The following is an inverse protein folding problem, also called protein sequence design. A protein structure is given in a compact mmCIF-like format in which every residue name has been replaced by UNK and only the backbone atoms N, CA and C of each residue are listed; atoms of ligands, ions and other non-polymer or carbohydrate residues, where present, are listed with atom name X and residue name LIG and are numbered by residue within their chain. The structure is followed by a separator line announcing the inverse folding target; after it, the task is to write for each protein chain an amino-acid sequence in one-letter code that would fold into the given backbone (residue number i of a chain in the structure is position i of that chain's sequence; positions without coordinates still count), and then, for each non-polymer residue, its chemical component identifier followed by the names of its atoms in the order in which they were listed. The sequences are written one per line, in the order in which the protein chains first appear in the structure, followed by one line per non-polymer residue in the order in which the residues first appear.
data_IF_230642318510
#
_entry.id   IF_230642318510
#
_cell.length_a   1.000
_cell.length_b   1.000
_cell.length_c   1.000
_cell.angle_alpha   90.00
_cell.angle_beta   90.00
_cell.angle_gamma   90.00
#
_symmetry.space_group_name_H-M   'P 1'
#
loop_
_entity.id
_entity.type
_entity.pdbx_description
1 polymer ?
#
# COMPACT_ATOMS: atom_id res chain seq x y z
N UNK A 1 -26.07 7.38 7.38
CA UNK A 1 -25.26 6.03 8.10
C UNK A 1 -25.29 5.65 6.54
N UNK A 2 -23.73 5.75 6.01
CA UNK A 2 -23.55 4.90 4.78
C UNK A 2 -23.62 3.87 4.83
N UNK A 3 -24.64 2.88 3.36
CA UNK A 3 -24.75 1.98 3.13
C UNK A 3 -23.56 0.56 3.05
N UNK A 4 -24.19 -0.48 4.16
CA UNK A 4 -23.43 -1.54 4.11
C UNK A 4 -22.91 -1.86 3.30
N UNK A 5 -23.08 -1.97 1.73
CA UNK A 5 -23.35 -2.27 0.16
C UNK A 5 -21.66 -1.75 0.02
N UNK A 6 -21.93 0.28 0.13
CA UNK A 6 -21.49 0.90 0.34
C UNK A 6 -19.69 0.66 0.85
N UNK A 7 -19.98 0.59 2.16
CA UNK A 7 -18.94 -0.41 2.86
C UNK A 7 -17.78 -1.76 2.50
N UNK A 8 -18.91 -2.75 2.45
CA UNK A 8 -18.08 -3.66 1.40
C UNK A 8 -17.56 -3.40 0.24
N UNK A 9 -18.06 -2.75 -0.34
CA UNK A 9 -17.16 -1.99 -1.52
C UNK A 9 -16.53 -1.14 -2.06
N UNK A 10 -16.30 0.15 -0.90
CA UNK A 10 -15.02 0.24 -0.32
C UNK A 10 -14.04 -0.14 -0.41
N UNK A 11 -14.00 -1.27 1.30
CA UNK A 11 -12.90 -2.30 1.66
C UNK A 11 -12.35 -3.10 0.62
N UNK A 12 -13.45 -3.65 0.02
CA UNK A 12 -13.40 -4.82 -1.28
C UNK A 12 -12.16 -4.24 -2.73
N UNK A 13 -12.31 -2.81 -2.09
CA UNK A 13 -11.72 -2.56 -3.41
C UNK A 13 -10.21 -1.75 -2.87
N UNK A 14 -10.11 -1.56 -1.82
CA UNK A 14 -8.93 -1.61 -0.72
C UNK A 14 -8.17 -3.14 -1.20
N UNK A 15 -8.88 -4.22 -0.75
CA UNK A 15 -7.99 -5.17 -0.61
C UNK A 15 -7.80 -5.57 -2.27
N UNK A 16 -8.64 -5.28 -3.08
CA UNK A 16 -7.63 -5.44 -4.50
C UNK A 16 -6.74 -4.45 -5.16
N UNK A 17 -7.20 -3.46 -4.76
CA UNK A 17 -5.85 -2.35 -4.90
C UNK A 17 -4.50 -2.79 -4.39
N UNK A 18 -4.52 -3.34 -2.97
CA UNK A 18 -3.77 -3.69 -2.48
C UNK A 18 -2.94 -4.42 -3.32
N UNK A 19 -4.14 -5.68 -3.71
CA UNK A 19 -3.37 -6.91 -4.60
C UNK A 19 -2.62 -6.12 -5.38
N UNK A 20 -2.88 -5.67 -6.38
CA UNK A 20 -2.13 -5.13 -7.47
C UNK A 20 -1.17 -4.57 -7.35
N UNK A 21 -1.20 -3.42 -6.07
CA UNK A 21 0.27 -2.65 -5.81
C UNK A 21 0.93 -3.53 -5.42
N UNK A 22 1.02 -4.53 -4.97
CA UNK A 22 2.15 -5.87 -4.31
C UNK A 22 2.20 -6.98 -5.15
N UNK A 23 1.51 -7.79 -6.17
CA UNK A 23 2.19 -8.24 -6.53
C UNK A 23 2.30 -7.86 -7.93
N UNK A 24 3.65 -7.57 -8.33
CA UNK A 24 4.23 -6.70 -9.45
C UNK A 24 4.86 -7.85 -10.36
N UNK A 25 4.34 -8.47 -11.38
CA UNK A 25 4.45 -9.69 -12.30
C UNK A 25 4.94 -9.01 -13.53
N UNK A 26 6.40 -9.30 -13.45
CA UNK A 26 7.31 -8.85 -14.62
C UNK A 26 7.73 -9.94 -15.63
N UNK A 27 7.47 -9.51 -16.78
CA UNK A 27 7.92 -10.25 -18.23
C UNK A 27 9.02 -9.50 -18.54
N UNK A 28 10.38 -10.23 -18.20
CA UNK A 28 11.20 -8.89 -18.37
C UNK A 28 11.59 -7.32 -18.00
N UNK A 29 11.69 -6.63 -18.82
CA UNK A 29 10.93 -4.94 -18.50
C UNK A 29 9.78 -4.71 -18.69
N UNK A 30 8.85 -4.90 -18.69
CA UNK A 30 7.51 -4.96 -19.06
C UNK A 30 6.89 -5.64 -17.98
N UNK A 31 6.01 -4.44 -16.71
CA UNK A 31 5.55 -4.96 -15.59
C UNK A 31 3.56 -5.75 -16.65
N UNK A 32 3.22 -6.75 -16.33
CA UNK A 32 2.14 -6.75 -16.85
C UNK A 32 1.00 -6.53 -15.88
N UNK A 33 1.38 -6.58 -14.58
CA UNK A 33 -0.08 -6.24 -13.45
C UNK A 33 0.16 -4.45 -13.35
N UNK A 34 -0.11 -3.23 -14.16
CA UNK A 34 0.13 -2.51 -13.87
C UNK A 34 -0.35 -1.58 -12.31
N UNK A 35 0.41 -1.54 -11.36
CA UNK A 35 0.60 -1.02 -9.81
C UNK A 35 -0.61 0.32 -10.15
N UNK A 36 -0.48 0.79 -10.95
CA UNK A 36 -1.58 2.40 -10.97
C UNK A 36 -3.02 1.87 -11.16
N UNK A 37 -3.18 0.48 -11.62
CA UNK A 37 -4.23 0.30 -11.16
C UNK A 37 -4.88 0.23 -10.03
N UNK A 38 -4.20 -0.42 -9.08
CA UNK A 38 -3.95 -0.78 -7.49
C UNK A 38 -4.31 0.59 -6.74
N UNK A 39 -3.51 1.84 -7.42
CA UNK A 39 -4.15 3.55 -7.00
C UNK A 39 -5.23 3.66 -7.40
N UNK A 40 -5.76 3.31 -8.01
CA UNK A 40 -6.73 3.80 -8.77
C UNK A 40 -8.00 2.90 -8.23
N UNK A 41 -7.62 1.86 -7.64
CA UNK A 41 -8.57 0.91 -6.84
C UNK A 41 -9.13 1.70 -5.07
N UNK A 42 -7.72 1.89 -4.41
CA UNK A 42 -7.39 2.63 -3.84
C UNK A 42 -8.22 4.42 -3.71
N UNK A 43 -7.74 5.45 -4.89
CA UNK A 43 -8.61 6.12 -5.04
C UNK A 43 -10.19 5.77 -4.92
N UNK A 44 -10.83 4.90 -5.63
CA UNK A 44 -12.33 4.14 -5.49
C UNK A 44 -12.82 4.09 -4.10
N UNK A 45 -11.93 3.28 -3.63
CA UNK A 45 -12.27 3.01 -1.82
C UNK A 45 -12.23 4.13 -1.54
N UNK A 46 -11.52 5.04 -1.54
CA UNK A 46 -11.22 6.53 -0.91
C UNK A 46 -12.33 7.32 -0.81
N UNK A 47 -12.77 7.22 -2.15
CA UNK A 47 -14.50 7.75 -2.50
C UNK A 47 -15.18 7.43 -2.02
N UNK A 48 -15.78 6.08 -1.74
CA UNK A 48 -16.59 5.88 -1.06
C UNK A 48 -16.81 5.46 0.54
N UNK A 49 -15.81 5.16 1.20
CA UNK A 49 -15.45 5.44 2.46
C UNK A 49 -15.35 7.21 3.00
N UNK A 50 -15.15 8.36 2.22
CA UNK A 50 -14.64 9.30 2.93
C UNK A 50 -16.07 9.78 3.89
N UNK A 51 -17.16 9.54 3.65
CA UNK A 51 -18.21 9.79 4.16
C UNK A 51 -18.37 9.12 5.69
N UNK A 52 -17.46 8.22 6.05
CA UNK A 52 -17.36 7.74 7.20
C UNK A 52 -16.54 7.95 7.78
N UNK A 53 -15.12 8.82 7.44
CA UNK A 53 -14.07 9.23 8.03
C UNK A 53 -13.35 9.91 6.94
N UNK A 54 -13.20 11.28 7.65
CA UNK A 54 -12.60 12.69 7.04
C UNK A 54 -11.36 12.35 6.36
N UNK A 55 -10.54 11.40 7.00
CA UNK A 55 -9.30 11.62 7.11
C UNK A 55 -9.17 10.90 5.67
N UNK A 56 -10.06 9.78 5.06
CA UNK A 56 -9.89 9.37 3.64
C UNK A 56 -9.64 10.29 2.71
N UNK A 57 -10.32 10.96 2.58
CA UNK A 57 -10.07 12.18 2.23
C UNK A 57 -8.93 13.23 1.71
N UNK A 58 -8.62 13.21 2.95
CA UNK A 58 -7.45 13.77 2.64
C UNK A 58 -5.94 13.39 1.80
N UNK A 59 -6.31 11.67 1.98
CA UNK A 59 -5.31 10.89 1.05
C UNK A 59 -5.66 10.95 -0.08
N UNK A 60 -6.68 11.38 -0.41
CA UNK A 60 -6.60 11.53 -2.42
C UNK A 60 -5.99 12.77 -2.89
N UNK A 61 -5.30 13.64 -2.49
CA UNK A 61 -4.58 14.45 -3.61
C UNK A 61 -2.93 13.65 -3.28
N UNK A 62 -2.69 12.69 -2.49
CA UNK A 62 -1.46 11.96 -2.54
C UNK A 62 -1.57 11.03 -3.39
N UNK A 63 -2.93 9.94 -3.49
CA UNK A 63 -3.31 8.94 -3.88
C UNK A 63 -3.01 9.50 -5.14
N UNK A 64 -3.54 10.26 -6.02
CA UNK A 64 -3.61 11.11 -7.48
C UNK A 64 -2.25 10.84 -7.83
N UNK A 65 -1.31 12.04 -7.14
CA UNK A 65 -0.03 11.69 -7.39
C UNK A 65 0.79 10.73 -7.63
N UNK A 66 0.76 9.20 -6.65
CA UNK A 66 0.88 8.51 -6.88
C UNK A 66 0.45 7.02 -8.09
N UNK A 67 -0.80 7.85 -8.25
CA UNK A 67 -1.22 6.84 -9.64
C UNK A 67 -0.95 7.48 -10.90
N UNK A 68 -0.30 8.69 -10.99
CA UNK A 68 0.15 9.71 -11.97
C UNK A 68 1.37 8.88 -12.04
N UNK A 69 2.60 9.10 -10.93
CA UNK A 69 3.96 8.64 -10.80
C UNK A 69 4.16 7.36 -11.60
N UNK A 70 2.93 6.06 -11.03
CA UNK A 70 2.78 4.70 -11.17
C UNK A 70 2.69 4.57 -12.65
N UNK A 71 1.68 5.12 -13.22
CA UNK A 71 1.39 5.20 -14.48
C UNK A 71 2.48 5.42 -15.43
N UNK A 72 3.44 6.63 -15.34
CA UNK A 72 4.50 6.76 -16.00
C UNK A 72 5.20 6.46 -15.95
N UNK A 73 5.79 5.19 -14.94
CA UNK A 73 6.64 4.24 -14.56
C UNK A 73 6.13 2.95 -15.10
N UNK A 74 4.85 2.66 -15.21
CA UNK A 74 4.87 1.67 -16.27
C UNK A 74 4.54 1.94 -17.93
N UNK A 75 4.46 3.53 -18.16
CA UNK A 75 4.71 3.65 -19.51
C UNK A 75 6.66 3.76 -20.41
N UNK A 76 7.13 4.30 -19.12
CA UNK A 76 8.42 4.02 -19.25
C UNK A 76 9.04 2.88 -19.72
N UNK A 77 8.29 1.38 -18.70
CA UNK A 77 8.71 0.17 -18.58
C UNK A 77 8.77 0.13 -20.35
N UNK A 78 7.21 0.25 -21.18
CA UNK A 78 6.96 -0.45 -22.15
C UNK A 78 8.21 0.42 -23.39
N UNK A 79 8.98 1.55 -22.61
CA UNK A 79 9.63 1.81 -23.65
C UNK A 79 11.19 1.99 -23.49
N UNK A 80 11.11 0.76 -22.14
CA UNK A 80 12.71 -0.32 -21.64
C UNK A 80 13.63 0.59 -20.99
N UNK A 81 12.79 2.06 -20.22
CA UNK A 81 12.99 2.70 -18.94
C UNK A 81 12.60 2.44 -17.99
N UNK A 82 12.68 3.34 -16.63
CA UNK A 82 12.36 3.12 -15.97
C UNK A 82 12.17 4.72 -15.74
N UNK A 83 11.30 5.01 -14.17
CA UNK A 83 11.52 6.56 -14.25
C UNK A 83 12.23 6.86 -12.71
N UNK A 84 12.32 5.50 -12.18
CA UNK A 84 13.30 5.22 -10.66
C UNK A 84 14.62 5.36 -11.18
N UNK A 85 15.53 6.27 -10.10
CA UNK A 85 16.78 6.07 -10.47
C UNK A 85 17.84 7.19 -10.89
N UNK A 86 16.48 7.78 -11.91
CA UNK A 86 17.22 9.15 -12.83
C UNK A 86 16.99 10.66 -11.72
N UNK A 87 16.20 10.54 -10.75
CA UNK A 87 16.16 11.59 -10.33
C UNK A 87 15.92 11.15 -8.51
N UNK A 88 17.34 11.30 -8.06
CA UNK A 88 17.42 10.48 -6.57
C UNK A 88 16.52 11.36 -5.79
N UNK A 89 16.47 12.74 -5.95
CA UNK A 89 15.67 13.76 -4.78
C UNK A 89 14.24 13.31 -5.02
N UNK A 90 13.40 13.15 -6.53
CA UNK A 90 11.95 12.73 -6.84
C UNK A 90 11.94 11.36 -6.38
N UNK A 91 12.53 10.78 -6.71
CA UNK A 91 12.90 9.16 -5.95
C UNK A 91 12.48 9.57 -4.35
N UNK A 92 13.28 9.91 -3.98
CA UNK A 92 12.86 9.77 -2.24
C UNK A 92 11.59 10.88 -1.74
N UNK A 93 11.26 11.74 -2.81
CA UNK A 93 9.61 12.34 -2.37
C UNK A 93 8.89 11.53 -2.47
N UNK A 94 9.02 10.58 -3.48
CA UNK A 94 7.69 9.53 -3.91
C UNK A 94 8.14 8.32 -3.09
N UNK A 95 8.85 8.00 -2.51
CA UNK A 95 9.27 6.94 -1.37
C UNK A 95 8.41 7.62 -0.51
N UNK A 96 8.60 8.67 0.02
CA UNK A 96 8.17 8.79 1.33
C UNK A 96 6.59 9.47 1.44
N UNK A 97 6.17 9.89 0.15
CA UNK A 97 4.61 9.95 -0.25
C UNK A 97 4.05 8.93 -0.14
N UNK A 98 4.63 7.75 -0.74
CA UNK A 98 4.00 6.28 -0.67
C UNK A 98 4.23 5.72 0.87
N UNK A 99 5.23 5.49 1.33
CA UNK A 99 5.14 5.38 2.65
C UNK A 99 4.40 6.18 3.48
N UNK A 100 4.10 7.48 3.66
CA UNK A 100 2.93 8.05 4.32
C UNK A 100 1.52 7.93 3.64
N UNK A 101 1.29 7.60 2.62
CA UNK A 101 0.06 6.90 2.23
C UNK A 101 -0.48 5.63 2.55
N UNK A 102 0.89 4.71 2.78
CA UNK A 102 0.36 3.38 3.16
C UNK A 102 0.26 3.35 4.69
N UNK A 103 0.56 4.55 5.04
CA UNK A 103 0.68 4.37 6.98
C UNK A 103 -0.43 4.83 7.12
N UNK A 104 -1.22 5.74 6.22
CA UNK A 104 -2.15 6.94 7.00
C UNK A 104 -3.67 5.57 6.20
N UNK A 105 -3.25 4.75 5.36
CA UNK A 105 -4.28 4.51 4.75
C UNK A 105 -4.93 3.18 5.61
N UNK A 106 -4.17 2.58 6.23
CA UNK A 106 -3.98 1.65 6.94
C UNK A 106 -4.85 1.90 8.38
N UNK A 107 -4.01 3.21 9.36
CA UNK A 107 -4.37 3.71 10.10
C UNK A 107 -6.21 4.01 10.19
N UNK A 108 -6.77 4.61 8.73
CA UNK A 108 -7.83 5.05 8.95
C UNK A 108 -8.39 3.47 8.32
N UNK A 109 -7.93 2.73 7.81
CA UNK A 109 -8.70 1.21 7.71
C UNK A 109 -9.43 0.36 8.93
N UNK A 110 -8.00 0.57 10.20
CA UNK A 110 -7.88 0.20 11.76
C UNK A 110 -8.80 0.66 12.22
N UNK A 111 -9.31 2.38 12.12
CA UNK A 111 -9.99 2.86 12.95
C UNK A 111 -11.35 2.57 12.41
N UNK A 112 -11.71 2.33 11.04
CA UNK A 112 -12.95 2.04 10.65
C UNK A 112 -13.10 0.63 11.66
N UNK A 113 -12.07 -0.54 11.25
CA UNK A 113 -12.13 -1.35 11.90
C UNK A 113 -13.11 -1.50 13.56
N UNK A 114 -12.00 -0.74 13.85
CA UNK A 114 -12.56 -0.48 15.47
C UNK A 114 -14.55 -0.29 15.50
N UNK A 115 -14.74 -0.15 14.28
CA UNK A 115 -16.23 0.30 14.41
C UNK A 115 -17.17 -0.27 14.43
N UNK A 116 -16.75 -1.28 13.63
CA UNK A 116 -17.47 -2.04 12.17
C UNK A 116 -17.45 -3.77 12.76
N UNK A 117 -16.24 -4.06 13.54
CA UNK A 117 -15.82 -4.88 13.81
C UNK A 117 -16.33 -5.96 15.42
N UNK A 118 -16.91 -7.14 15.36
CA UNK A 118 -17.55 -7.73 16.49
C UNK A 118 -16.52 -7.68 18.15
N UNK A 119 -17.57 -7.37 19.01
CA UNK A 119 -16.79 -7.41 20.11
C UNK A 119 -15.91 -8.54 20.33
N UNK A 120 -14.26 -8.36 20.78
CA UNK A 120 -13.79 -9.56 21.22
C UNK A 120 -12.95 -9.49 19.81
N UNK A 121 -13.16 -9.17 18.57
CA UNK A 121 -12.21 -9.11 17.70
C UNK A 121 -11.12 -7.81 17.50
N UNK A 122 -10.14 -8.65 17.02
CA UNK A 122 -8.28 -7.92 17.38
C UNK A 122 -7.92 -7.47 15.66
N UNK A 123 -9.38 -7.38 14.61
CA UNK A 123 -8.65 -6.71 13.27
C UNK A 123 -7.95 -5.85 12.98
N UNK A 124 -8.22 -4.19 13.99
CA UNK A 124 -7.60 -3.19 14.05
C UNK A 124 -6.57 -3.33 14.73
N UNK A 125 -5.90 -3.95 15.88
CA UNK A 125 -4.72 -4.22 16.14
C UNK A 125 -3.69 -4.79 14.95
N UNK A 126 -4.40 -5.69 14.33
CA UNK A 126 -3.64 -6.52 13.37
C UNK A 126 -3.28 -5.71 12.33
N UNK A 127 -4.57 -4.96 11.67
CA UNK A 127 -4.15 -3.93 11.13
C UNK A 127 -2.59 -3.24 11.60
N UNK A 128 -2.92 -1.92 12.24
CA UNK A 128 -2.17 -2.02 13.70
C UNK A 128 -0.49 -2.18 12.95
N UNK A 129 -0.47 -3.56 13.40
CA UNK A 129 0.84 -4.50 13.90
C UNK A 129 1.16 -4.24 12.22
N UNK A 130 0.62 -4.57 11.21
CA UNK A 130 1.39 -4.99 10.07
C UNK A 130 1.67 -3.51 9.17
N UNK A 131 1.12 -2.69 9.42
CA UNK A 131 1.05 -1.70 9.04
C UNK A 131 2.58 -1.05 9.33
N UNK A 132 2.65 -1.17 10.67
CA UNK A 132 3.76 -0.73 11.54
C UNK A 132 5.18 -1.38 11.45
N UNK A 133 5.36 -2.42 11.40
CA UNK A 133 6.32 -3.84 10.41
C UNK A 133 6.44 -3.10 9.04
N UNK A 134 5.32 -3.17 7.94
CA UNK A 134 6.02 -2.73 7.04
C UNK A 134 6.63 -1.00 6.41
N UNK A 135 6.22 -0.22 7.59
CA UNK A 135 6.51 1.09 7.23
C UNK A 135 7.49 1.26 7.73
N UNK A 136 8.40 0.31 9.03
CA UNK A 136 9.33 0.71 9.43
C UNK A 136 10.68 -0.20 8.22
N UNK A 137 10.14 -1.43 7.73
CA UNK A 137 11.41 -1.87 6.65
C UNK A 137 11.18 -0.97 5.66
N UNK A 138 9.80 -0.39 5.11
CA UNK A 138 10.39 0.04 4.13
C UNK A 138 10.96 1.41 4.36
N UNK A 139 10.88 2.10 5.57
CA UNK A 139 12.26 2.93 6.08
C UNK A 139 13.53 2.45 6.17
N UNK A 140 13.46 1.13 6.54
CA UNK A 140 14.91 0.42 6.68
C UNK A 140 15.35 0.55 5.39
N UNK A 141 14.63 0.21 4.32
CA UNK A 141 15.37 -0.80 2.96
C UNK A 141 15.51 1.08 2.78
N UNK A 142 15.11 2.28 2.58
CA UNK A 142 15.19 3.47 1.66
C UNK A 142 15.94 4.09 2.35
N UNK A 143 16.45 3.67 3.48
CA UNK A 143 17.71 4.36 4.39
C UNK A 143 18.96 3.56 3.67
N UNK A 144 18.78 2.57 3.71
CA UNK A 144 19.99 1.40 3.05
C UNK A 144 20.40 1.36 1.95
N UNK A 145 19.60 1.66 1.07
CA UNK A 145 19.79 2.80 -0.62
C UNK A 145 20.55 3.34 -0.40
N UNK A 146 20.03 4.93 -0.10
CA UNK A 146 21.01 5.64 0.10
C UNK A 146 22.24 5.59 0.78
N UNK A 147 22.86 4.35 1.52
CA UNK A 147 23.81 4.66 2.04
C UNK A 147 24.74 3.31 1.56
N UNK A 148 24.30 2.82 0.65
CA UNK A 148 24.81 1.78 -0.15
C UNK A 148 25.63 1.32 -0.83
N UNK A 149 26.47 2.58 -0.82
CA UNK A 149 27.86 2.67 -0.94
C UNK A 149 28.91 2.62 0.02
N UNK A 150 27.91 2.51 1.60
CA UNK A 150 28.89 2.73 2.58
C UNK A 150 28.96 1.43 3.04
N UNK A 151 27.80 0.71 2.85
CA UNK A 151 27.97 -1.16 3.18
C UNK A 151 28.26 -1.88 2.61
N UNK A 152 28.95 -2.82 3.78
CA UNK A 152 29.70 -4.56 3.49
C UNK A 152 28.61 -5.26 2.25
N UNK A 153 29.22 -6.15 1.77
CA UNK A 153 29.07 -7.02 1.00
C UNK A 153 27.70 -7.96 1.92
N UNK A 154 28.19 -8.52 2.91
CA UNK A 154 26.76 -8.99 3.93
C UNK A 154 25.69 -8.39 3.99
N UNK A 155 25.58 -6.46 3.57
CA UNK A 155 24.45 -6.12 3.99
C UNK A 155 23.49 -6.54 2.90
N UNK A 156 23.64 -6.63 2.00
CA UNK A 156 22.70 -7.87 0.81
C UNK A 156 21.85 -8.64 1.48
N UNK A 157 22.81 -10.06 2.10
CA UNK A 157 21.75 -10.48 2.69
C UNK A 157 20.80 -10.29 3.71
N UNK A 158 21.29 -8.88 4.27
CA UNK A 158 20.14 -8.61 5.32
C UNK A 158 19.04 -7.71 4.66
N UNK A 159 19.11 -7.19 3.60
CA UNK A 159 18.15 -6.20 2.83
C UNK A 159 17.63 -7.79 2.01
N UNK A 160 17.75 -8.76 1.53
CA UNK A 160 17.09 -9.60 0.87
C UNK A 160 16.22 -10.39 2.18
N UNK A 161 16.93 -10.20 3.42
CA UNK A 161 15.65 -10.74 4.40
C UNK A 161 14.33 -9.95 4.85
N UNK A 162 14.62 -8.34 4.65
CA UNK A 162 14.16 -7.27 5.16
C UNK A 162 12.97 -7.44 3.55
N UNK A 163 13.11 -7.89 2.55
CA UNK A 163 12.56 -8.17 1.88
C UNK A 163 11.80 -9.50 1.64
N UNK A 164 11.93 -10.53 2.18
CA UNK A 164 11.02 -11.88 2.53
C UNK A 164 9.94 -10.90 3.88
N UNK A 165 10.62 -10.47 4.83
CA UNK A 165 9.42 -9.96 5.76
C UNK A 165 8.49 -9.11 5.35
N UNK A 166 8.73 -7.67 4.48
CA UNK A 166 8.35 -7.24 4.24
C UNK A 166 6.73 -7.84 3.04
N UNK A 167 7.43 -9.46 2.12
CA UNK A 167 6.47 -9.95 1.38
C UNK A 167 5.52 -10.82 2.49
N UNK A 168 5.99 -10.95 3.56
CA UNK A 168 5.05 -11.59 4.47
C UNK A 168 4.13 -10.90 4.88
N UNK A 169 4.69 -9.35 5.71
CA UNK A 169 3.92 -8.20 6.24
C UNK A 169 2.39 -7.93 5.12
N UNK A 170 3.15 -7.80 3.71
CA UNK A 170 1.77 -7.52 2.83
C UNK A 170 0.76 -8.49 2.51
N UNK A 171 0.97 -9.80 2.81
CA UNK A 171 0.43 -10.89 2.48
C UNK A 171 -0.40 -10.88 3.83
N UNK A 172 0.08 -10.85 4.94
CA UNK A 172 -1.24 -10.40 6.42
C UNK A 172 -1.92 -9.51 6.38
N UNK A 173 -1.57 -8.16 5.66
CA UNK A 173 -2.27 -7.03 5.64
C UNK A 173 -3.08 -7.18 4.71
N UNK A 174 -3.01 -7.40 3.28
CA UNK A 174 -4.08 -8.15 2.40
C UNK A 174 -5.22 -9.13 3.09
N UNK A 175 -4.04 -10.04 3.34
CA UNK A 175 -5.47 -10.68 3.94
C UNK A 175 -6.31 -10.04 5.11
N UNK A 176 -6.03 -9.10 5.66
CA UNK A 176 -6.57 -9.04 7.10
C UNK A 176 -7.70 -7.51 6.08
N UNK A 177 -7.76 -7.23 5.03
CA UNK A 177 -8.54 -6.43 4.52
C UNK A 177 -9.43 -7.48 3.84
N UNK A 178 -9.17 -8.34 3.50
CA UNK A 178 -9.62 -9.73 3.01
C UNK A 178 -10.68 -10.12 3.80
N UNK A 179 -10.58 -10.08 5.38
CA UNK A 179 -11.01 -10.63 6.28
C UNK A 179 -12.28 -9.31 6.72
N UNK A 180 -11.59 -8.15 6.86
CA UNK A 180 -12.35 -6.64 7.41
C UNK A 180 -13.72 -6.98 6.04
N UNK A 181 -13.51 -6.64 4.78
CA UNK A 181 -15.09 -6.68 3.84
C UNK A 181 -15.71 -8.13 4.56
N UNK A 182 -15.68 -9.03 5.14
CA UNK A 182 -16.22 -10.04 5.00
C UNK A 182 -17.36 -9.45 6.50
N UNK A 183 -16.71 -8.77 7.44
CA UNK A 183 -17.97 -8.04 8.66
C UNK A 183 -19.17 -7.56 8.12
N UNK A 184 -19.00 -6.71 6.78
CA UNK A 184 -20.07 -6.16 6.22
C UNK A 184 -20.93 -6.97 5.01
N UNK A 185 -20.45 -8.70 5.20
CA UNK A 185 -21.83 -9.22 4.38
C UNK A 185 -22.59 -10.07 5.22
N UNK A 186 -21.64 -10.60 6.61
CA UNK A 186 -22.35 -11.41 7.08
C UNK A 186 -23.31 -10.57 8.24
N UNK A 187 -23.12 -9.18 8.26
CA UNK A 187 -23.48 -8.20 9.21
C UNK A 187 -25.06 -8.14 8.75
#
# INVERSE_FOLDING_TARGET
MTDKNTLYSGVSRAAWGYFFLYFDINLGTVSILPSFIGMLLFLSSIKLLKDERRDFALLRPLGILLAVWYAGDWLASWLGGSLDGHLVFLDLIISLARMYFHFQLFTDFAALAVKYQSPGDSLDKRLLRWRTLQTVILAAVSLTTCMAQWLSAWWEYVTFAMAIIYLIGGLCLMMALFAFRKVFRES
#
